data_IF_042981622784
#
_entry.id   IF_042981622784
#
_cell.length_a   1.000
_cell.length_b   1.000
_cell.length_c   1.000
_cell.angle_alpha   90.00
_cell.angle_beta   90.00
_cell.angle_gamma   90.00
#
_symmetry.space_group_name_H-M   'P 1'
#
loop_
_entity.id
_entity.type
_entity.pdbx_description
1 polymer ?
#
# COMPACT_ATOMS: atom_id res chain seq x y z
N UNK A 1 -18.54 3.89 19.29
CA UNK A 1 -17.33 2.77 19.71
C UNK A 1 -16.21 2.91 19.22
N UNK A 2 -15.29 3.54 18.93
CA UNK A 2 -14.17 4.08 17.88
C UNK A 2 -13.24 2.86 17.97
N UNK A 3 -13.39 1.79 17.00
CA UNK A 3 -12.55 0.75 16.49
C UNK A 3 -12.45 0.71 15.07
N UNK A 4 -11.90 1.12 14.36
CA UNK A 4 -10.32 0.83 13.90
C UNK A 4 -9.79 1.68 13.29
N UNK A 5 -8.47 2.34 13.48
CA UNK A 5 -7.74 2.56 12.18
C UNK A 5 -8.21 2.38 11.07
N UNK A 6 -8.93 1.65 10.12
CA UNK A 6 -9.33 1.13 9.30
C UNK A 6 -10.03 0.86 8.98
N UNK A 7 -11.46 1.33 9.17
CA UNK A 7 -12.89 1.39 9.30
C UNK A 7 -13.36 1.48 7.86
N UNK A 8 -12.80 2.62 7.24
CA UNK A 8 -13.46 2.95 5.68
C UNK A 8 -12.94 1.73 4.78
N UNK A 9 -11.63 0.94 4.71
CA UNK A 9 -10.96 0.05 4.07
C UNK A 9 -11.83 -1.17 3.99
N UNK A 10 -12.03 -1.43 5.57
CA UNK A 10 -12.77 -2.54 6.03
C UNK A 10 -14.71 -2.62 5.58
N UNK A 11 -15.13 -1.71 5.59
CA UNK A 11 -16.03 -1.56 5.13
C UNK A 11 -16.34 -1.51 3.88
N UNK A 12 -15.73 -0.95 2.87
CA UNK A 12 -15.56 -0.87 1.95
C UNK A 12 -15.37 -2.68 1.16
N UNK A 13 -13.99 -3.34 2.20
CA UNK A 13 -13.27 -4.47 1.84
C UNK A 13 -15.02 -5.49 1.81
N UNK A 14 -15.57 -5.47 2.61
CA UNK A 14 -16.75 -5.96 3.37
C UNK A 14 -17.85 -5.77 2.61
N UNK A 15 -18.38 -4.59 1.49
CA UNK A 15 -19.26 -4.42 0.74
C UNK A 15 -18.85 -5.41 -0.53
N UNK A 16 -17.39 -5.97 -0.58
CA UNK A 16 -17.50 -7.08 -2.21
C UNK A 16 -16.90 -8.65 -1.34
N UNK A 17 -16.36 -8.76 -0.39
CA UNK A 17 -15.82 -9.73 0.27
C UNK A 17 -16.59 -10.25 1.32
N UNK A 18 -15.60 -11.31 2.16
CA UNK A 18 -16.06 -11.93 3.06
C UNK A 18 -15.00 -11.96 4.61
N UNK A 19 -15.13 -12.37 5.74
CA UNK A 19 -13.83 -12.26 6.79
C UNK A 19 -13.29 -13.11 6.27
N UNK A 20 -12.91 -14.66 5.91
CA UNK A 20 -11.91 -15.30 5.31
C UNK A 20 -11.42 -14.69 4.41
N UNK A 21 -11.88 -13.93 3.65
CA UNK A 21 -10.89 -13.11 2.06
C UNK A 21 -9.98 -12.03 3.16
N UNK A 22 -10.18 -11.18 4.13
CA UNK A 22 -9.91 -10.22 4.99
C UNK A 22 -8.76 -11.19 5.32
N UNK A 23 -8.73 -12.20 5.79
CA UNK A 23 -7.77 -13.27 6.60
C UNK A 23 -7.10 -13.28 5.66
N UNK A 24 -6.97 -13.23 4.65
CA UNK A 24 -5.84 -14.01 3.42
C UNK A 24 -4.85 -12.49 3.26
N UNK A 25 -5.35 -11.78 3.57
CA UNK A 25 -4.62 -10.39 3.56
C UNK A 25 -3.82 -9.90 4.87
N UNK A 26 -4.54 -10.27 5.91
CA UNK A 26 -4.33 -9.80 6.95
C UNK A 26 -3.35 -10.75 7.56
N UNK A 27 -1.70 -9.87 8.28
CA UNK A 27 -0.72 -10.67 8.87
C UNK A 27 0.19 -11.91 7.18
N UNK A 28 0.12 -11.33 6.25
CA UNK A 28 -0.29 -12.45 5.11
C UNK A 28 1.64 -11.42 4.28
N UNK A 29 2.27 -12.40 4.03
CA UNK A 29 3.64 -11.65 3.07
C UNK A 29 4.56 -10.68 4.03
N UNK A 30 5.08 -9.89 3.07
CA UNK A 30 6.09 -9.02 3.38
C UNK A 30 5.22 -7.68 3.66
N UNK A 31 4.36 -7.20 2.74
CA UNK A 31 4.08 -6.17 2.34
C UNK A 31 2.41 -5.85 2.47
N UNK A 32 1.21 -6.77 3.01
CA UNK A 32 0.15 -7.00 3.31
C UNK A 32 0.16 -6.74 5.01
N UNK A 33 -1.12 -5.87 5.58
CA UNK A 33 -1.77 -5.71 6.80
C UNK A 33 -0.72 -6.34 7.89
N UNK A 34 0.19 -5.74 8.53
CA UNK A 34 0.91 -5.94 9.91
C UNK A 34 -0.33 -6.26 10.62
N UNK A 35 0.35 -7.46 11.82
CA UNK A 35 -0.26 -7.46 13.26
C UNK A 35 0.25 -6.30 14.05
N UNK A 36 -0.70 -5.36 14.97
CA UNK A 36 -0.12 -4.36 15.35
C UNK A 36 -0.96 -3.31 15.28
N UNK A 37 -1.01 -2.19 15.69
CA UNK A 37 -1.73 -0.64 16.03
C UNK A 37 -1.82 0.42 14.76
N UNK A 38 -1.31 -0.32 13.89
CA UNK A 38 -1.01 0.47 12.07
C UNK A 38 -1.27 -0.73 10.93
N UNK A 39 -1.99 -1.24 11.23
CA UNK A 39 -2.08 -2.27 9.45
C UNK A 39 -1.99 -1.69 8.53
N UNK A 40 -2.36 -0.36 8.25
CA UNK A 40 -1.89 0.07 7.25
C UNK A 40 -1.21 0.85 6.51
N UNK A 41 0.00 1.16 7.72
CA UNK A 41 1.16 1.94 7.52
C UNK A 41 2.25 1.36 6.45
N UNK A 42 2.02 0.19 5.77
CA UNK A 42 2.77 -0.65 5.23
C UNK A 42 4.40 -0.89 6.06
N UNK A 43 4.66 -2.46 5.52
CA UNK A 43 5.64 -3.04 6.45
C UNK A 43 6.92 -2.62 5.42
N UNK A 44 7.96 -1.83 6.09
CA UNK A 44 9.12 -1.41 5.32
C UNK A 44 9.81 -2.26 5.12
N UNK A 45 9.44 -3.54 4.29
CA UNK A 45 10.10 -4.57 3.96
C UNK A 45 11.51 -4.14 3.30
N UNK A 46 12.36 -4.82 3.32
CA UNK A 46 13.66 -4.70 2.25
C UNK A 46 13.92 -5.59 1.52
N UNK A 47 13.05 -6.87 1.06
CA UNK A 47 12.28 -7.91 0.06
C UNK A 47 11.55 -7.80 -0.87
N UNK A 48 12.07 -8.17 -2.01
CA UNK A 48 10.71 -8.51 -3.38
C UNK A 48 9.49 -9.10 -2.50
N UNK A 49 8.29 -8.78 -2.54
CA UNK A 49 7.40 -9.19 -2.31
C UNK A 49 7.31 -10.72 -2.62
N UNK A 50 7.02 -11.88 -1.81
CA UNK A 50 7.11 -13.37 -1.72
C UNK A 50 6.14 -13.95 -2.64
N UNK A 51 4.85 -13.50 -3.26
CA UNK A 51 4.16 -13.55 -4.22
C UNK A 51 3.15 -12.61 -4.87
N UNK A 52 2.28 -13.09 -5.69
CA UNK A 52 1.59 -12.10 -6.23
C UNK A 52 0.96 -11.31 -5.61
N UNK A 53 0.34 -11.72 -4.37
CA UNK A 53 -0.50 -11.45 -3.18
C UNK A 53 -0.07 -10.37 -2.67
N UNK A 54 0.99 -10.52 -2.47
CA UNK A 54 2.21 -9.47 -1.60
C UNK A 54 2.75 -8.60 -2.42
N UNK A 55 2.69 -8.88 -4.12
CA UNK A 55 2.75 -7.80 -4.82
C UNK A 55 1.50 -6.41 -4.96
N UNK A 56 0.09 -6.93 -5.19
CA UNK A 56 -0.83 -6.20 -4.73
C UNK A 56 -1.03 -5.63 -3.33
N UNK A 57 -1.16 -6.26 -2.04
CA UNK A 57 -0.17 -5.16 -1.34
C UNK A 57 0.49 -4.29 -0.96
N UNK A 58 1.78 -4.74 -1.42
CA UNK A 58 3.00 -3.91 -2.07
C UNK A 58 2.77 -2.30 -2.74
N UNK A 59 1.51 -2.48 -3.96
CA UNK A 59 1.04 -1.62 -4.73
C UNK A 59 0.48 -0.86 -3.75
N UNK A 60 -0.70 -1.34 -2.97
CA UNK A 60 -1.70 -0.80 -2.46
C UNK A 60 -0.54 0.35 -0.68
N UNK A 61 0.24 -0.45 -0.59
CA UNK A 61 1.14 0.38 0.62
C UNK A 61 2.01 1.35 0.20
N UNK A 62 2.51 1.13 -1.25
CA UNK A 62 3.19 2.24 -2.11
C UNK A 62 2.20 3.40 -2.35
N UNK A 63 1.09 3.20 -2.74
CA UNK A 63 -0.01 4.35 -3.23
C UNK A 63 -0.55 4.71 -1.84
N UNK A 64 -0.35 4.64 -0.54
CA UNK A 64 -0.72 5.38 0.51
C UNK A 64 0.70 5.96 0.93
N UNK A 65 1.85 5.38 0.83
CA UNK A 65 3.36 6.70 1.04
C UNK A 65 3.06 7.70 0.05
N UNK A 66 2.85 7.02 -1.62
CA UNK A 66 2.13 8.15 -2.55
C UNK A 66 1.52 9.73 -1.75
N UNK A 67 0.46 8.95 -1.68
CA UNK A 67 -0.62 9.45 -1.12
C UNK A 67 -0.33 10.51 0.21
N UNK A 68 0.57 10.63 0.44
CA UNK A 68 1.90 11.34 1.88
C UNK A 68 2.42 11.76 0.99
N UNK A 69 3.28 11.67 0.08
CA UNK A 69 4.66 12.52 -0.43
C UNK A 69 3.74 13.64 -1.22
N UNK A 70 2.23 12.97 -1.79
CA UNK A 70 1.85 14.38 -2.72
C UNK A 70 1.51 15.32 -2.05
N UNK A 71 0.51 14.83 -0.32
CA UNK A 71 -0.11 15.81 0.13
C UNK A 71 1.47 16.57 1.61
N UNK A 72 2.54 16.70 1.05
CA UNK A 72 3.07 17.12 2.24
C UNK A 72 3.32 16.46 3.43
N UNK A 73 3.51 15.09 3.31
CA UNK A 73 3.27 14.17 4.64
C UNK A 73 2.20 14.23 5.56
N UNK A 74 1.20 15.11 5.10
CA UNK A 74 0.11 14.99 6.37
C UNK A 74 -0.88 13.48 6.17
N UNK A 75 -1.38 12.99 5.39
CA UNK A 75 -1.78 12.07 4.70
C UNK A 75 -1.87 10.55 5.63
N UNK A 76 -2.48 10.28 6.24
CA UNK A 76 -1.69 9.11 7.15
C UNK A 76 -3.13 8.41 6.91
N UNK A 77 -3.14 7.52 6.22
CA UNK A 77 -4.49 6.29 6.14
C UNK A 77 -4.99 6.15 7.20
N UNK A 78 -4.38 5.28 8.41
CA UNK A 78 -4.65 4.95 9.74
C UNK A 78 -5.84 6.15 10.53
N UNK A 79 -6.05 7.43 9.90
CA UNK A 79 -6.82 8.59 10.86
C UNK A 79 -7.38 9.30 10.11
N UNK A 80 -7.12 9.25 8.78
CA UNK A 80 -8.47 10.10 7.87
C UNK A 80 -9.41 9.09 7.48
N UNK A 81 -10.40 9.64 7.61
CA UNK A 81 -11.85 9.29 7.53
C UNK A 81 -11.63 10.14 6.11
N UNK A 82 -12.57 9.02 5.07
CA UNK A 82 -12.73 9.23 3.92
C UNK A 82 -14.24 8.88 3.60
N UNK A 83 -15.37 9.41 2.78
CA UNK A 83 -16.75 8.87 2.31
C UNK A 83 -16.70 7.99 0.97
N UNK A 84 -17.23 7.35 0.66
CA UNK A 84 -17.42 6.66 -0.61
C UNK A 84 -19.12 5.89 -0.68
N UNK A 85 -19.46 5.45 -1.64
CA UNK A 85 -20.84 5.14 -2.20
C UNK A 85 -20.48 4.14 -3.13
N UNK A 86 -21.23 3.16 -3.23
CA UNK A 86 -21.93 2.73 -4.63
C UNK A 86 -22.84 2.87 -5.85
N UNK A 87 -22.05 3.26 -7.11
CA UNK A 87 -23.08 3.85 -8.27
C UNK A 87 -24.33 2.83 -8.09
N UNK A 88 -24.99 3.27 -9.46
CA UNK A 88 -26.17 2.07 -9.67
C UNK A 88 -25.55 0.91 -10.68
N UNK A 89 -24.25 1.02 -10.98
CA UNK A 89 -23.34 -0.37 -11.53
C UNK A 89 -23.08 -1.16 -10.19
N UNK A 90 -23.51 -0.96 -9.35
CA UNK A 90 -22.59 -1.41 -7.78
C UNK A 90 -20.96 -1.08 -7.70
N UNK A 91 -20.51 -0.08 -8.57
CA UNK A 91 -19.19 -0.07 -8.50
C UNK A 91 -18.42 1.12 -7.41
N UNK A 92 -17.95 1.13 -6.90
CA UNK A 92 -17.44 1.72 -5.50
C UNK A 92 -16.89 3.41 -5.89
N UNK A 93 -17.32 4.30 -5.82
CA UNK A 93 -17.23 5.79 -6.05
C UNK A 93 -16.68 6.84 -4.85
N UNK A 94 -15.64 7.05 -4.66
CA UNK A 94 -14.92 8.14 -3.84
C UNK A 94 -15.39 9.07 -3.88
N UNK A 95 -16.00 9.51 -2.80
CA UNK A 95 -16.81 11.19 -2.52
C UNK A 95 -15.30 11.42 -2.06
N UNK A 96 -15.40 12.83 -3.00
CA UNK A 96 -14.10 13.72 -3.27
C UNK A 96 -13.48 14.28 -2.16
N UNK A 97 -14.99 15.15 -1.54
CA UNK A 97 -14.67 16.52 -0.39
C UNK A 97 -14.41 17.59 -0.53
N UNK A 98 -13.93 17.53 -1.75
CA UNK A 98 -12.56 18.06 -1.91
C UNK A 98 -11.46 18.51 -1.66
N UNK A 99 -10.73 16.87 -1.04
CA UNK A 99 -10.14 17.30 0.11
C UNK A 99 -8.73 15.94 -0.59
N UNK A 100 -7.94 16.02 -1.19
CA UNK A 100 -7.17 15.45 -2.01
C UNK A 100 -6.19 14.29 -1.64
N UNK A 101 -6.29 13.95 0.18
CA UNK A 101 -5.76 13.38 1.11
C UNK A 101 -6.78 12.28 1.12
N UNK A 102 -8.17 12.54 1.70
CA UNK A 102 -8.89 11.70 1.55
C UNK A 102 -9.35 10.80 0.36
N UNK A 103 -9.56 11.84 -0.94
CA UNK A 103 -9.54 10.62 -2.16
C UNK A 103 -8.25 9.88 -2.45
N UNK A 104 -6.89 10.62 -2.68
CA UNK A 104 -6.26 9.36 -2.35
C UNK A 104 -6.33 8.20 -1.88
N UNK A 105 -6.72 8.19 -0.52
CA UNK A 105 -6.55 7.34 0.40
C UNK A 105 -8.16 6.30 -0.29
N UNK A 106 -9.22 6.88 -0.41
CA UNK A 106 -10.37 6.17 -1.06
C UNK A 106 -9.91 5.39 -2.45
N UNK A 107 -9.14 5.95 -2.76
CA UNK A 107 -8.92 5.46 -4.77
C UNK A 107 -7.86 4.17 -4.17
N UNK A 108 -6.68 4.87 -3.44
CA UNK A 108 -5.52 3.37 -2.92
C UNK A 108 -6.85 2.27 -2.35
N UNK A 109 -7.94 2.24 -1.40
CA UNK A 109 -8.14 1.25 -1.11
C UNK A 109 -9.31 0.37 -1.83
N UNK A 110 -10.24 1.67 -2.77
CA UNK A 110 -10.99 1.48 -4.19
C UNK A 110 -9.87 0.04 -5.14
N UNK A 111 -8.65 0.52 -5.61
CA UNK A 111 -8.02 0.05 -6.46
C UNK A 111 -7.58 -1.64 -5.69
N UNK A 112 -7.66 -1.35 -3.97
CA UNK A 112 -7.15 -2.83 -3.79
C UNK A 112 -8.42 -3.75 -3.83
N UNK A 113 -8.96 -3.20 -3.02
CA UNK A 113 -10.38 -3.67 -3.03
C UNK A 113 -11.31 -4.38 -4.55
N UNK A 114 -11.27 -3.70 -5.62
CA UNK A 114 -11.55 -3.87 -6.79
C UNK A 114 -10.71 -4.82 -7.55
N UNK A 115 -9.72 -5.11 -6.85
CA UNK A 115 -8.16 -6.31 -7.64
C UNK A 115 -8.20 -7.31 -7.02
N UNK A 116 -8.29 -7.43 -5.68
CA UNK A 116 -8.55 -8.59 -4.56
C UNK A 116 -8.68 -9.83 -5.41
N UNK A 117 -9.55 -10.07 -5.96
CA UNK A 117 -9.85 -11.37 -6.81
C UNK A 117 -9.60 -11.65 -8.29
N UNK A 118 -8.67 -10.79 -8.89
CA UNK A 118 -7.58 -11.16 -9.55
C UNK A 118 -6.77 -12.11 -9.81
N UNK A 119 -6.22 -12.27 -7.95
CA UNK A 119 -5.46 -13.51 -7.88
C UNK A 119 -6.13 -14.56 -6.77
N UNK A 120 -7.10 -14.95 -7.21
CA UNK A 120 -8.13 -16.23 -6.97
C UNK A 120 -7.10 -17.39 -6.74
N UNK A 121 -6.70 -17.98 -5.99
CA UNK A 121 -6.12 -19.14 -5.89
C UNK A 121 -4.34 -18.69 -5.79
N UNK A 122 -4.56 -17.63 -5.48
CA UNK A 122 -2.60 -17.07 -5.05
C UNK A 122 -2.55 -17.42 -3.54
N UNK A 123 -3.26 -17.45 -2.61
CA UNK A 123 -2.93 -17.53 -1.09
C UNK A 123 -2.19 -18.70 -0.69
N UNK A 124 -1.39 -18.17 -0.36
CA UNK A 124 -0.43 -19.44 0.56
C UNK A 124 -0.23 -19.26 1.62
N UNK A 125 -0.74 -20.40 2.64
CA UNK A 125 -0.61 -20.13 4.05
C UNK A 125 0.97 -20.35 4.37
N UNK A 126 1.86 -20.54 3.62
CA UNK A 126 3.40 -20.85 4.32
C UNK A 126 3.77 -19.18 4.34
N UNK A 127 3.53 -18.15 3.82
CA UNK A 127 3.21 -16.77 3.62
C UNK A 127 3.23 -15.84 5.00
N UNK A 128 1.80 -16.93 5.75
CA UNK A 128 0.96 -16.09 6.30
C UNK A 128 1.32 -16.60 8.00
N UNK A 129 1.31 -15.74 8.65
CA UNK A 129 2.26 -15.35 10.09
C UNK A 129 1.45 -16.55 10.94
N UNK A 130 -0.18 -16.60 10.93
CA UNK A 130 -0.98 -17.56 11.22
C UNK A 130 -0.51 -18.87 11.35
N UNK A 131 0.09 -19.40 10.37
CA UNK A 131 1.31 -20.66 9.48
C UNK A 131 2.06 -20.51 10.19
N UNK A 132 3.16 -19.98 10.34
CA UNK A 132 4.08 -19.64 11.29
C UNK A 132 5.31 -18.63 10.12
N UNK A 133 4.79 -18.77 9.10
CA UNK A 133 5.34 -17.43 8.77
C UNK A 133 6.50 -16.11 9.68
N UNK A 134 7.65 -16.25 9.16
CA UNK A 134 8.27 -15.02 10.37
C UNK A 134 8.26 -13.85 9.76
N UNK A 135 7.41 -13.30 9.46
CA UNK A 135 7.54 -11.71 8.79
C UNK A 135 9.18 -11.06 8.84
N UNK A 136 9.48 -11.19 10.35
CA UNK A 136 10.64 -10.26 10.75
C UNK A 136 11.52 -11.15 9.95
N UNK A 137 12.01 -11.99 10.19
CA UNK A 137 12.87 -12.61 9.85
C UNK A 137 13.04 -13.01 7.85
N UNK A 138 11.99 -13.13 7.38
CA UNK A 138 11.65 -13.33 5.77
C UNK A 138 11.69 -11.62 4.90
N UNK A 139 11.46 -10.20 5.51
CA UNK A 139 11.15 -9.40 5.15
C UNK A 139 12.36 -8.61 5.48
N UNK A 140 13.12 -8.48 6.37
CA UNK A 140 13.95 -7.17 7.46
C UNK A 140 14.99 -8.72 7.70
N UNK A 141 15.40 -9.37 7.04
CA UNK A 141 17.28 -9.71 7.24
C UNK A 141 17.86 -8.96 7.03
N UNK A 142 18.38 -8.73 7.93
CA UNK A 142 19.65 -7.82 8.31
C UNK A 142 20.51 -7.52 7.05
N UNK A 143 20.40 -6.46 6.34
CA UNK A 143 21.67 -6.32 5.55
C UNK A 143 22.86 -6.05 6.64
N UNK A 144 23.57 -6.80 6.70
CA UNK A 144 25.16 -6.26 7.37
C UNK A 144 25.53 -5.02 7.07
N UNK A 145 25.64 -4.01 7.86
CA UNK A 145 25.62 -2.66 7.91
C UNK A 145 25.90 -2.36 6.61
N UNK A 146 25.12 -2.45 5.51
CA UNK A 146 25.30 -1.57 4.32
C UNK A 146 23.42 -1.30 3.70
N UNK A 147 22.73 -1.00 5.09
CA UNK A 147 21.15 -0.62 3.73
C UNK A 147 20.56 0.16 4.85
N UNK A 148 20.69 1.45 5.45
CA UNK A 148 19.42 2.43 5.22
C UNK A 148 18.54 2.37 6.51
N UNK A 149 18.62 2.56 7.62
CA UNK A 149 17.59 3.10 8.54
C UNK A 149 18.47 3.81 9.43
N UNK A 150 19.07 4.92 9.33
CA UNK A 150 19.41 6.11 10.77
C UNK A 150 18.89 7.13 9.69
N UNK A 151 18.06 7.52 10.65
CA UNK A 151 17.02 8.95 10.49
C UNK A 151 18.37 10.35 11.12
N UNK A 152 19.74 10.26 10.55
CA UNK A 152 20.58 11.07 10.87
C UNK A 152 21.52 11.30 9.97
N UNK A 153 21.80 11.17 8.14
CA UNK A 153 22.86 11.40 7.53
C UNK A 153 22.99 12.83 7.00
N UNK A 154 23.68 13.78 7.11
CA UNK A 154 23.77 14.80 6.38
C UNK A 154 23.56 14.02 4.44
N UNK A 155 22.31 14.34 3.97
CA UNK A 155 22.35 13.60 3.24
C UNK A 155 22.17 15.52 2.04
N UNK A 156 22.77 15.12 1.18
CA UNK A 156 22.65 15.11 -0.20
C UNK A 156 20.95 14.65 -0.47
N UNK A 157 19.99 15.17 -0.99
CA UNK A 157 18.61 15.08 -0.58
C UNK A 157 18.21 14.45 -1.50
N UNK A 158 18.18 12.91 -1.70
CA UNK A 158 17.74 12.32 -2.60
C UNK A 158 16.16 12.42 -2.95
N UNK A 159 15.65 13.84 -3.40
CA UNK A 159 13.89 13.85 -3.54
C UNK A 159 13.23 12.80 -3.99
N UNK A 160 13.14 11.90 -3.56
CA UNK A 160 11.79 10.95 -4.09
C UNK A 160 10.38 11.34 -4.51
N UNK A 161 9.94 11.46 -5.54
CA UNK A 161 8.27 11.40 -6.14
C UNK A 161 7.72 10.63 -6.41
N UNK A 162 6.38 10.81 -6.89
CA UNK A 162 5.70 9.45 -7.41
C UNK A 162 4.77 10.06 -8.28
N UNK A 163 4.77 8.57 -9.51
CA UNK A 163 4.23 8.80 -10.18
C UNK A 163 3.11 7.69 -10.75
N UNK A 164 2.19 7.45 -11.23
CA UNK A 164 0.83 6.23 -11.85
C UNK A 164 -0.44 6.95 -11.04
N UNK A 165 -1.42 5.92 -11.26
CA UNK A 165 -2.63 6.04 -10.66
C UNK A 165 -3.03 5.34 -9.56
N UNK A 166 -3.31 5.68 -8.93
CA UNK A 166 -3.96 4.61 -7.08
C UNK A 166 -3.56 3.26 -8.11
N UNK A 167 -3.12 2.23 -7.37
CA UNK A 167 -2.71 0.47 -7.10
C UNK A 167 -1.49 0.64 -8.46
N UNK A 168 -1.34 1.61 -9.11
CA UNK A 168 -0.38 2.21 -9.94
C UNK A 168 1.00 2.93 -9.43
N UNK A 169 1.04 3.18 -8.41
CA UNK A 169 1.98 4.43 -8.08
C UNK A 169 3.12 3.44 -7.41
N UNK A 170 3.82 4.34 -8.02
CA UNK A 170 5.70 4.06 -8.17
C UNK A 170 6.29 4.87 -7.71
N UNK A 171 7.65 5.48 -6.88
CA UNK A 171 8.59 5.80 -6.58
C UNK A 171 9.55 6.26 -7.33
N UNK A 172 9.77 7.47 -7.50
CA UNK A 172 11.20 7.99 -9.30
C UNK A 172 11.93 8.93 -7.92
N UNK A 173 13.05 8.91 -8.38
CA UNK A 173 14.03 9.95 -8.24
C UNK A 173 13.98 11.21 -9.10
N UNK A 174 13.66 12.54 -8.36
CA UNK A 174 13.15 13.58 -9.24
C UNK A 174 14.74 14.29 -10.43
N UNK A 175 15.78 14.12 -9.05
CA UNK A 175 17.12 13.76 -9.98
C UNK A 175 17.35 13.32 -10.77
N UNK A 176 17.32 12.27 -11.36
CA UNK A 176 17.53 10.95 -12.14
C UNK A 176 16.67 10.58 -12.61
N UNK A 177 15.32 10.18 -12.06
CA UNK A 177 14.04 10.05 -12.70
C UNK A 177 13.95 8.79 -13.88
N UNK A 178 12.74 7.74 -13.25
CA UNK A 178 12.42 6.54 -14.29
C UNK A 178 11.13 6.75 -13.14
N UNK A 179 9.80 6.05 -13.82
CA UNK A 179 8.45 5.27 -13.96
C UNK A 179 7.69 5.16 -15.11
N UNK A 180 8.13 4.65 -15.67
CA UNK A 180 6.84 3.92 -16.82
C UNK A 180 6.65 2.24 -16.90
N UNK A 181 5.63 1.20 -16.90
CA UNK A 181 4.36 1.51 -18.14
C UNK A 181 3.58 2.46 -17.90
N UNK A 182 2.50 3.26 -18.28
CA UNK A 182 3.53 4.23 -19.28
C UNK A 182 2.45 5.52 -18.21
N UNK A 183 2.32 5.23 -16.76
CA UNK A 183 2.28 6.78 -15.86
C UNK A 183 3.93 7.04 -16.11
N UNK A 184 4.10 7.65 -16.92
CA UNK A 184 5.31 8.12 -17.14
C UNK A 184 6.09 8.78 -17.11
N UNK A 185 7.33 8.81 -16.01
CA UNK A 185 8.29 9.84 -15.57
C UNK A 185 9.81 9.18 -16.31
N UNK A 186 10.48 9.69 -16.57
CA UNK A 186 11.75 9.38 -17.50
C UNK A 186 12.52 10.26 -17.05
N UNK A 187 13.83 10.25 -16.89
CA UNK A 187 14.65 9.39 -17.74
C UNK A 187 15.91 8.47 -17.12
N UNK A 188 16.13 7.38 -16.10
CA UNK A 188 16.61 6.58 -15.65
C UNK A 188 17.28 5.40 -16.56
N UNK A 189 17.39 5.69 -17.83
CA UNK A 189 17.18 4.58 -18.64
C UNK A 189 15.79 4.96 -19.82
N UNK A 190 14.93 5.66 -19.70
CA UNK A 190 14.01 6.44 -20.19
C UNK A 190 12.64 5.07 -20.01
N UNK A 191 12.21 4.55 -18.89
CA UNK A 191 11.58 3.56 -19.26
C UNK A 191 10.51 3.83 -17.11
#
# INVERSE_FOLDING_TARGET
MSLRRWDNFYEMFMSKYDFPDLLEVYSYGCYCLSMGDRPLSGTGANQPPVDARDVQCKAWTTCYKCARIDVNNKCQPETVNYSWFKDENDQIVCDLDNNPCKAAICECDKYFVDNFRNLDHVFNENFSEFHGFKRQESCYANRDGTGGSNGGGNSNTVTLECCGDAGKREFFNSETKMCCADGSIKPLGLC
#
